data_IF_641624265703
#
_entry.id   IF_641624265703
#
_cell.length_a   1.000
_cell.length_b   1.000
_cell.length_c   1.000
_cell.angle_alpha   90.00
_cell.angle_beta   90.00
_cell.angle_gamma   90.00
#
_symmetry.space_group_name_H-M   'P 1'
#
loop_
_entity.id
_entity.type
_entity.pdbx_description
1 polymer ?
#
# COMPACT_ATOMS: atom_id res chain seq x y z
N UNK A 1 -0.62 15.86 17.81
CA UNK A 1 -1.58 14.15 16.96
C UNK A 1 -1.75 14.85 15.92
N UNK A 2 -1.25 14.75 14.55
CA UNK A 2 -1.74 15.29 13.58
C UNK A 2 -3.12 13.78 12.60
N UNK A 3 -3.81 14.87 12.73
CA UNK A 3 -5.19 13.72 11.66
C UNK A 3 -4.40 13.73 10.12
N UNK A 4 -3.20 12.99 9.94
CA UNK A 4 -2.46 12.71 9.04
C UNK A 4 -4.20 12.01 8.35
N UNK A 5 -4.39 12.89 6.94
CA UNK A 5 -5.81 12.10 6.02
C UNK A 5 -5.25 10.99 5.90
N UNK A 6 -5.89 9.91 6.65
CA UNK A 6 -6.00 8.36 5.72
C UNK A 6 -6.39 8.64 4.63
N UNK A 7 -5.67 8.31 3.46
CA UNK A 7 -5.72 8.39 2.06
C UNK A 7 -6.09 6.89 2.13
N UNK A 8 -8.05 6.80 1.99
CA UNK A 8 -8.45 5.78 2.36
C UNK A 8 -8.90 5.06 0.79
N UNK A 9 -8.00 4.05 0.21
CA UNK A 9 -8.21 3.20 -0.99
C UNK A 9 -9.00 2.18 -0.27
N UNK A 10 -9.92 1.90 -1.12
CA UNK A 10 -10.49 0.79 -0.97
C UNK A 10 -10.48 -0.27 -1.08
N UNK A 11 -9.58 -0.35 -2.43
CA UNK A 11 -8.83 -2.00 -2.92
C UNK A 11 -7.73 -0.93 -3.47
N UNK A 12 -6.71 -1.80 -3.94
CA UNK A 12 -5.74 -1.58 -4.59
C UNK A 12 -5.92 -0.65 -6.23
N UNK A 13 -7.31 -1.35 -6.92
CA UNK A 13 -7.61 -0.61 -7.99
C UNK A 13 -7.63 1.52 -7.94
N UNK A 14 -8.02 1.52 -7.02
CA UNK A 14 -8.44 3.46 -6.46
C UNK A 14 -6.78 3.91 -5.92
N UNK A 15 -6.25 2.80 -5.26
CA UNK A 15 -4.85 3.44 -5.12
C UNK A 15 -3.79 3.79 -6.42
N UNK A 16 -3.65 2.50 -7.63
CA UNK A 16 -3.46 1.95 -8.65
C UNK A 16 -3.82 3.46 -9.87
N UNK A 17 -5.28 3.93 -9.60
CA UNK A 17 -6.18 4.82 -10.54
C UNK A 17 -5.09 6.20 -9.65
N UNK A 18 -4.75 6.33 -8.36
CA UNK A 18 -4.19 7.44 -8.11
C UNK A 18 -3.00 7.41 -8.19
N UNK A 19 -2.47 6.74 -9.05
CA UNK A 19 -1.18 6.50 -9.30
C UNK A 19 0.18 5.91 -7.96
N UNK A 20 -0.54 5.36 -7.03
CA UNK A 20 -0.13 5.13 -5.80
C UNK A 20 -0.19 3.57 -6.21
N UNK A 21 0.93 2.91 -6.01
CA UNK A 21 1.43 1.31 -5.83
C UNK A 21 2.62 1.42 -4.85
N UNK A 22 2.99 0.18 -4.41
CA UNK A 22 3.86 -0.48 -3.12
C UNK A 22 4.18 0.96 -2.22
N UNK A 23 2.46 0.28 -1.58
CA UNK A 23 2.69 1.37 -0.24
C UNK A 23 3.03 0.77 0.94
N UNK A 24 4.24 1.17 1.25
CA UNK A 24 5.06 0.87 2.70
C UNK A 24 4.06 1.36 3.81
N UNK A 25 4.34 0.13 5.06
CA UNK A 25 3.64 0.14 6.02
C UNK A 25 3.64 1.20 6.87
N UNK A 26 4.62 2.26 6.47
CA UNK A 26 4.73 3.72 7.22
C UNK A 26 4.05 4.90 6.61
N UNK A 27 3.41 4.62 5.45
CA UNK A 27 2.60 5.22 4.47
C UNK A 27 1.13 5.70 5.13
N UNK A 28 0.64 6.70 5.18
CA UNK A 28 -0.70 7.10 5.76
C UNK A 28 -1.67 6.05 4.95
N UNK A 29 -1.21 5.93 3.24
CA UNK A 29 -2.00 4.84 2.40
C UNK A 29 -2.23 3.39 3.24
N UNK A 30 -1.08 3.02 3.87
CA UNK A 30 -0.77 1.55 3.88
C UNK A 30 -2.32 1.30 4.80
N UNK A 31 -2.47 0.14 4.71
CA UNK A 31 -3.58 -0.39 5.37
C UNK A 31 -3.19 -2.02 5.28
N UNK A 32 -3.78 -2.72 6.47
CA UNK A 32 -2.90 -4.27 6.28
C UNK A 32 -4.24 -4.99 5.48
N UNK A 33 -5.55 -4.49 4.92
CA UNK A 33 -6.76 -4.96 4.53
C UNK A 33 -6.52 -5.14 2.89
N UNK A 34 -5.44 -3.94 2.29
CA UNK A 34 -5.13 -3.64 0.99
C UNK A 34 -3.62 -4.48 1.04
N UNK A 35 -2.98 -4.90 1.98
CA UNK A 35 -1.77 -5.93 1.94
C UNK A 35 -2.53 -7.53 2.04
N UNK A 36 -2.66 -8.27 1.33
CA UNK A 36 -3.51 -9.72 1.15
C UNK A 36 -2.27 -10.64 1.52
N UNK A 37 -1.14 -10.19 1.53
CA UNK A 37 0.02 -10.71 1.69
C UNK A 37 0.76 -10.83 3.07
N UNK A 38 0.48 -9.28 3.82
CA UNK A 38 1.03 -8.97 4.86
C UNK A 38 2.25 -8.92 4.88
N UNK A 39 3.04 -8.72 4.10
CA UNK A 39 4.38 -8.54 3.76
C UNK A 39 5.20 -7.23 3.91
N UNK A 40 3.93 -6.18 4.42
CA UNK A 40 4.38 -4.79 4.87
C UNK A 40 4.31 -3.96 3.94
N UNK A 41 4.00 -4.32 2.77
CA UNK A 41 3.94 -3.15 1.48
C UNK A 41 2.59 -3.89 1.12
N UNK A 42 1.38 -2.51 1.14
CA UNK A 42 0.24 -2.82 0.49
C UNK A 42 0.13 -2.39 -1.18
N UNK A 43 -0.64 -2.96 -2.17
CA UNK A 43 -0.82 -2.79 -3.42
C UNK A 43 0.16 -2.54 -3.94
N UNK A 44 1.28 -3.92 -4.03
CA UNK A 44 2.20 -4.00 -4.84
C UNK A 44 2.34 -3.97 -5.98
N UNK A 45 2.64 -3.25 -7.09
CA UNK A 45 3.25 -3.66 -8.46
C UNK A 45 3.61 -4.95 -8.42
N UNK A 46 3.35 -5.55 -9.62
CA UNK A 46 3.75 -6.97 -9.85
C UNK A 46 5.91 -7.06 -9.75
N UNK A 47 6.31 -5.96 -9.54
CA UNK A 47 7.53 -5.74 -9.18
C UNK A 47 8.15 -5.90 -8.25
N UNK A 48 7.26 -5.47 -7.06
CA UNK A 48 7.70 -5.22 -5.65
C UNK A 48 8.06 -6.75 -4.67
N UNK A 49 6.79 -7.46 -5.22
CA UNK A 49 7.34 -9.06 -4.80
C UNK A 49 8.75 -9.37 -5.00
N UNK A 50 9.21 -9.00 -5.94
CA UNK A 50 10.97 -10.02 -6.39
C UNK A 50 11.92 -8.74 -5.51
N UNK A 51 11.20 -7.67 -4.66
CA UNK A 51 12.63 -6.98 -4.53
C UNK A 51 12.02 -6.98 -2.38
N UNK A 52 11.19 -7.32 -2.27
CA UNK A 52 10.65 -7.91 -0.60
C UNK A 52 11.69 -8.54 -0.25
N UNK A 53 12.06 -9.85 -0.97
CA UNK A 53 12.95 -11.08 -0.70
C UNK A 53 14.55 -10.78 -0.45
N UNK A 54 14.61 -10.17 0.56
CA UNK A 54 16.17 -9.98 1.15
C UNK A 54 15.96 -9.55 2.20
#
# INVERSE_FOLDING_TARGET
MPNRPSVYYRNCAEAHAAGRWDIPEGDPAYRPGLDKDHNGIACESRKSSRLAGR
#
